data_IF_061404824500
#
_entry.id   IF_061404824500
#
_cell.length_a   1.000
_cell.length_b   1.000
_cell.length_c   1.000
_cell.angle_alpha   90.00
_cell.angle_beta   90.00
_cell.angle_gamma   90.00
#
_symmetry.space_group_name_H-M   'P 1'
#
loop_
_entity.id
_entity.type
_entity.pdbx_description
1 polymer ?
#
# COMPACT_ATOMS: atom_id res chain seq x y z
N UNK A 1 -8.65 37.38 4.19
CA UNK A 1 -7.61 37.24 3.58
C UNK A 1 -6.39 38.44 3.26
N UNK A 2 -5.09 38.30 3.80
CA UNK A 2 -4.27 39.92 2.85
C UNK A 2 -4.02 38.96 1.67
N UNK A 3 -3.21 40.68 1.06
CA UNK A 3 -2.59 40.16 0.00
C UNK A 3 -1.20 39.26 -0.09
N UNK A 4 -0.55 39.05 0.38
CA UNK A 4 0.59 38.43 0.83
C UNK A 4 0.57 37.45 1.19
N UNK A 5 -0.65 36.85 2.22
CA UNK A 5 -0.90 35.76 2.32
C UNK A 5 -1.60 34.72 1.40
N UNK A 6 -2.63 35.78 0.61
CA UNK A 6 -3.22 35.25 -0.66
C UNK A 6 -1.92 35.15 -1.71
N UNK A 7 -1.00 35.77 -1.70
CA UNK A 7 0.28 35.18 -2.49
C UNK A 7 0.53 33.55 -2.47
N UNK A 8 1.00 33.76 -1.35
CA UNK A 8 1.68 32.64 -0.50
C UNK A 8 1.12 31.40 -0.55
N UNK A 9 -0.71 31.47 -0.88
CA UNK A 9 -1.37 30.65 -0.60
C UNK A 9 -1.18 30.07 -2.42
N UNK A 10 -1.78 31.35 -3.40
CA UNK A 10 -1.32 30.55 -4.53
C UNK A 10 -0.28 29.84 -5.21
N UNK A 11 0.71 30.64 -4.63
CA UNK A 11 2.06 30.13 -4.80
C UNK A 11 2.08 28.09 -4.63
N UNK A 12 1.38 27.75 -4.07
CA UNK A 12 1.10 26.19 -4.05
C UNK A 12 -0.33 25.67 -4.91
N UNK A 13 -0.97 26.64 -5.61
CA UNK A 13 -2.38 26.12 -6.03
C UNK A 13 -1.62 25.32 -7.24
N UNK A 14 -2.05 24.08 -7.72
CA UNK A 14 -1.76 22.94 -8.61
C UNK A 14 -2.41 23.43 -9.79
N UNK A 15 -1.79 23.25 -11.28
CA UNK A 15 -2.36 23.28 -12.22
C UNK A 15 -3.41 22.58 -13.05
N UNK A 16 -3.31 21.35 -11.67
CA UNK A 16 -4.62 20.56 -12.58
C UNK A 16 -5.92 20.90 -11.57
N UNK A 17 -5.61 21.49 -10.93
CA UNK A 17 -6.88 22.09 -10.53
C UNK A 17 -7.82 20.84 -9.23
N UNK A 18 -6.71 20.18 -8.75
CA UNK A 18 -7.19 18.93 -7.66
C UNK A 18 -7.09 20.27 -6.31
N UNK A 19 -7.27 21.44 -5.94
CA UNK A 19 -7.28 22.58 -4.87
C UNK A 19 -8.43 23.07 -4.99
N UNK A 20 -9.22 23.31 -6.58
CA UNK A 20 -10.36 23.52 -6.38
C UNK A 20 -11.66 24.19 -5.40
N UNK A 21 -11.58 22.34 -4.88
CA UNK A 21 -12.92 22.26 -3.42
C UNK A 21 -12.07 23.10 -2.26
N UNK A 22 -11.09 23.67 -1.98
CA UNK A 22 -10.01 24.04 -0.71
C UNK A 22 -10.91 25.84 -0.99
N UNK A 23 -11.18 26.04 0.23
CA UNK A 23 -11.82 27.05 1.00
C UNK A 23 -11.01 28.38 0.74
N UNK A 24 -9.39 28.20 1.62
CA UNK A 24 -8.61 28.73 1.43
C UNK A 24 -8.00 29.22 -0.08
N UNK A 25 -8.10 28.21 -1.03
CA UNK A 25 -7.80 28.58 -2.28
C UNK A 25 -8.88 29.61 -3.49
N UNK A 26 -10.31 29.59 -2.82
CA UNK A 26 -11.24 29.66 -3.20
C UNK A 26 -10.80 31.62 -2.97
N UNK A 27 -10.68 31.73 -1.88
CA UNK A 27 -10.89 32.91 -1.48
C UNK A 27 -9.83 33.80 -1.48
N UNK A 28 -8.85 33.11 -1.98
CA UNK A 28 -7.22 33.77 -2.82
C UNK A 28 -7.39 33.91 -3.91
N UNK A 29 -8.05 33.12 -4.74
CA UNK A 29 -8.56 33.60 -5.99
C UNK A 29 -9.62 34.72 -6.31
N UNK A 30 -10.94 34.78 -5.08
CA UNK A 30 -11.53 35.96 -5.55
C UNK A 30 -10.75 37.10 -5.19
N UNK A 31 -10.12 37.33 -4.62
CA UNK A 31 -9.08 38.27 -4.16
C UNK A 31 -7.91 38.93 -5.28
N UNK A 32 -7.20 37.81 -6.00
CA UNK A 32 -6.76 38.31 -7.52
C UNK A 32 -7.45 38.48 -8.72
N UNK A 33 -8.87 37.98 -8.33
CA UNK A 33 -9.74 38.67 -9.59
C UNK A 33 -9.75 40.16 -9.11
N UNK A 34 -10.03 40.53 -7.74
CA UNK A 34 -10.15 41.95 -7.30
C UNK A 34 -8.88 43.16 -7.29
N UNK A 35 -8.02 42.49 -6.95
CA UNK A 35 -6.26 43.58 -7.31
C UNK A 35 -6.00 42.97 -7.83
N UNK A 36 -5.71 43.74 -8.74
CA UNK A 36 -4.95 43.87 -10.63
C UNK A 36 -3.31 43.68 -9.96
N UNK A 37 -2.72 43.68 -9.24
CA UNK A 37 -1.58 43.42 -8.95
C UNK A 37 -1.22 41.93 -8.65
N UNK A 38 -1.93 41.23 -7.44
CA UNK A 38 -1.92 40.42 -7.19
C UNK A 38 -2.50 39.77 -8.54
N UNK A 39 -3.31 39.60 -9.44
CA UNK A 39 -4.13 39.18 -10.65
C UNK A 39 -2.56 39.22 -11.56
N UNK A 40 -2.13 40.04 -12.35
CA UNK A 40 -1.20 40.21 -12.89
C UNK A 40 -0.20 39.24 -12.71
N UNK A 41 0.25 39.44 -11.51
CA UNK A 41 1.61 38.60 -10.88
C UNK A 41 0.70 36.60 -10.93
N UNK A 42 -0.51 36.53 -10.74
CA UNK A 42 -1.04 35.33 -10.61
C UNK A 42 -0.78 34.84 -12.00
N UNK A 43 -1.40 35.71 -12.87
CA UNK A 43 -1.47 35.36 -14.70
C UNK A 43 0.22 35.24 -14.94
N UNK A 44 1.14 36.08 -14.47
CA UNK A 44 2.26 35.25 -15.20
C UNK A 44 2.96 34.25 -14.55
N UNK A 45 3.27 34.07 -13.16
CA UNK A 45 3.14 32.74 -12.60
C UNK A 45 2.33 31.18 -13.25
N UNK A 46 0.71 31.51 -13.40
CA UNK A 46 0.80 30.67 -14.60
C UNK A 46 1.40 30.00 -15.89
N UNK A 47 1.58 31.14 -16.87
CA UNK A 47 2.25 31.33 -18.22
C UNK A 47 3.34 30.41 -18.02
N UNK A 48 4.24 30.64 -16.31
CA UNK A 48 5.73 30.29 -16.19
C UNK A 48 5.15 28.39 -16.10
N UNK A 49 4.44 28.11 -15.20
CA UNK A 49 4.28 26.86 -14.95
C UNK A 49 3.79 26.09 -16.14
N UNK A 50 2.88 26.75 -17.04
CA UNK A 50 2.22 25.90 -18.00
C UNK A 50 3.65 25.89 -18.91
N UNK A 51 4.41 26.81 -19.37
CA UNK A 51 5.86 26.73 -20.39
C UNK A 51 6.99 25.42 -19.37
N UNK A 52 7.18 25.23 -18.51
CA UNK A 52 7.60 24.52 -17.20
C UNK A 52 7.54 23.14 -17.59
N UNK A 53 6.19 23.27 -17.79
CA UNK A 53 4.82 21.73 -17.57
C UNK A 53 5.31 21.36 -19.30
N UNK A 54 5.20 21.93 -19.92
CA UNK A 54 5.27 21.84 -21.43
C UNK A 54 6.46 21.48 -22.01
N UNK A 55 7.37 22.30 -21.40
CA UNK A 55 8.89 21.91 -21.59
C UNK A 55 9.28 20.05 -21.16
N UNK A 56 9.01 19.78 -19.89
CA UNK A 56 9.10 18.56 -19.35
C UNK A 56 8.23 17.48 -20.25
N UNK A 57 7.19 17.97 -20.89
CA UNK A 57 6.49 16.84 -20.83
C UNK A 57 6.37 16.86 -23.01
N UNK A 58 7.68 17.59 -23.14
CA UNK A 58 7.93 17.91 -24.59
C UNK A 58 9.31 16.09 -24.69
N UNK A 59 9.65 15.88 -23.65
CA UNK A 59 10.91 15.39 -23.22
C UNK A 59 10.99 13.84 -23.58
N UNK A 60 11.45 13.42 -24.68
CA UNK A 60 11.25 11.87 -24.80
C UNK A 60 11.90 10.91 -23.65
N UNK A 61 10.74 10.01 -22.78
CA UNK A 61 11.36 9.26 -22.08
C UNK A 61 11.77 7.76 -22.59
N UNK A 62 12.66 7.29 -22.04
CA UNK A 62 13.54 6.20 -22.76
C UNK A 62 12.26 5.30 -22.23
N UNK A 63 12.29 3.93 -23.09
CA UNK A 63 11.17 2.96 -22.97
C UNK A 63 11.64 2.19 -21.29
N UNK A 64 12.92 2.36 -20.94
CA UNK A 64 13.81 1.43 -20.29
C UNK A 64 13.54 2.24 -18.68
N UNK A 65 13.22 3.64 -18.78
CA UNK A 65 13.17 4.86 -17.65
C UNK A 65 12.25 3.45 -16.37
N UNK A 66 11.23 3.25 -16.48
CA UNK A 66 10.50 2.31 -15.51
C UNK A 66 11.29 1.58 -14.91
N UNK A 67 11.91 0.41 -15.92
CA UNK A 67 12.73 -0.60 -15.59
C UNK A 67 13.90 -0.07 -14.52
N UNK A 68 14.74 0.76 -15.28
CA UNK A 68 15.83 1.28 -14.39
C UNK A 68 15.45 1.93 -12.99
N UNK A 69 14.56 2.77 -13.02
CA UNK A 69 13.88 3.62 -11.53
C UNK A 69 13.67 2.39 -10.79
N UNK A 70 12.66 1.66 -10.89
CA UNK A 70 13.07 0.47 -9.85
C UNK A 70 13.93 -0.22 -9.84
N UNK A 71 14.85 -0.62 -10.81
CA UNK A 71 16.23 -1.24 -10.49
C UNK A 71 17.46 -0.74 -9.55
N UNK A 72 17.15 0.69 -9.59
CA UNK A 72 17.47 1.31 -8.60
C UNK A 72 17.13 1.48 -7.27
N UNK A 73 15.87 1.77 -7.12
CA UNK A 73 15.10 1.52 -5.78
C UNK A 73 15.12 0.52 -5.55
N UNK A 74 15.33 -0.84 -5.95
CA UNK A 74 15.19 -1.71 -6.02
C UNK A 74 16.57 -2.21 -4.95
N UNK A 75 17.87 -1.69 -5.42
CA UNK A 75 19.22 -1.63 -5.13
C UNK A 75 19.42 -0.66 -3.75
N UNK A 76 18.87 0.00 -3.66
CA UNK A 76 18.68 1.43 -2.49
C UNK A 76 18.12 0.34 -1.31
N UNK A 77 16.64 -0.10 -1.37
CA UNK A 77 16.12 -0.15 -0.60
C UNK A 77 16.18 -1.73 0.36
N UNK A 78 16.64 -2.22 -0.34
CA UNK A 78 17.28 -4.01 0.18
C UNK A 78 16.18 -4.43 0.43
N UNK A 79 15.02 -4.07 0.39
CA UNK A 79 13.48 -4.54 0.43
C UNK A 79 13.18 -5.96 -0.09
N UNK A 80 13.64 -6.38 -1.12
CA UNK A 80 13.73 -7.42 -2.07
C UNK A 80 14.73 -8.71 -1.43
N UNK A 81 14.95 -9.32 -0.96
CA UNK A 81 15.52 -10.76 -0.54
C UNK A 81 16.29 -10.68 -1.76
N UNK A 82 17.56 -10.11 -2.08
CA UNK A 82 18.84 -10.35 -3.05
C UNK A 82 19.05 -11.97 -3.00
N UNK A 83 18.91 -13.03 -3.83
CA UNK A 83 19.16 -13.84 -3.40
C UNK A 83 21.13 -14.10 -2.99
N UNK A 84 21.13 -14.53 -2.05
CA UNK A 84 23.03 -14.30 -1.60
C UNK A 84 23.59 -15.70 -2.29
N UNK A 85 22.56 -16.46 -2.55
CA UNK A 85 23.44 -17.84 -3.47
C UNK A 85 22.64 -18.35 -4.76
N UNK A 86 23.08 -18.97 -5.22
CA UNK A 86 22.60 -20.11 -6.15
C UNK A 86 21.37 -20.68 -5.56
N UNK A 87 21.26 -20.99 -4.49
CA UNK A 87 20.17 -22.25 -3.85
C UNK A 87 19.12 -21.27 -3.52
N UNK A 88 19.39 -20.03 -2.38
CA UNK A 88 17.92 -18.84 -2.30
C UNK A 88 17.72 -18.17 -3.73
N UNK A 89 18.56 -18.25 -4.23
CA UNK A 89 17.81 -17.77 -6.00
C UNK A 89 16.90 -18.93 -6.16
N UNK A 90 17.25 -20.47 -6.49
CA UNK A 90 16.52 -21.60 -6.71
C UNK A 90 15.31 -21.50 -5.78
N UNK A 91 15.17 -21.33 -4.67
CA UNK A 91 13.70 -21.32 -3.69
C UNK A 91 13.07 -20.07 -4.10
N UNK A 92 13.62 -18.49 -4.09
CA UNK A 92 12.58 -17.63 -4.36
C UNK A 92 12.17 -17.89 -6.07
N UNK A 93 12.49 -18.42 -7.23
CA UNK A 93 12.31 -18.94 -8.03
C UNK A 93 11.07 -19.90 -8.12
N UNK A 94 11.13 -20.72 -7.29
CA UNK A 94 10.28 -21.78 -7.04
C UNK A 94 9.55 -21.22 -6.37
N UNK A 95 9.47 -20.76 -5.26
CA UNK A 95 8.13 -20.28 -5.05
C UNK A 95 7.09 -19.34 -5.74
N UNK A 96 8.09 -17.92 -6.62
CA UNK A 96 7.35 -17.13 -7.06
C UNK A 96 6.73 -17.70 -8.45
N UNK A 97 7.14 -19.29 -9.02
CA UNK A 97 6.32 -20.03 -10.02
C UNK A 97 5.05 -20.38 -9.44
N UNK A 98 4.75 -20.58 -8.24
CA UNK A 98 3.53 -21.17 -7.71
C UNK A 98 2.09 -19.95 -7.98
N UNK A 99 1.01 -20.71 -8.79
CA UNK A 99 0.60 -20.01 -9.55
C UNK A 99 -0.76 -20.33 -8.60
N UNK A 100 -1.26 -20.02 -7.78
CA UNK A 100 -2.28 -19.93 -6.65
C UNK A 100 -4.19 -20.43 -7.55
N UNK A 101 -4.71 -21.27 -7.31
CA UNK A 101 -6.06 -21.00 -8.34
C UNK A 101 -7.03 -19.91 -7.88
N UNK A 102 -7.42 -19.33 -9.06
CA UNK A 102 -8.19 -18.14 -9.09
C UNK A 102 -9.37 -17.88 -7.49
N UNK A 103 -9.92 -19.07 -7.51
CA UNK A 103 -10.51 -19.54 -6.29
C UNK A 103 -10.42 -19.80 -4.49
N UNK A 104 -9.42 -19.85 -5.18
CA UNK A 104 -8.11 -19.90 -3.57
C UNK A 104 -8.18 -19.17 -2.49
N UNK A 105 -8.22 -17.67 -2.99
CA UNK A 105 -8.51 -16.30 -1.75
C UNK A 105 -10.05 -16.99 -1.37
N UNK A 106 -10.94 -16.93 -2.13
CA UNK A 106 -12.07 -17.01 -1.68
C UNK A 106 -12.27 -18.21 -0.74
N UNK A 107 -11.86 -19.36 -1.04
CA UNK A 107 -11.75 -20.45 0.06
C UNK A 107 -11.63 -19.84 1.58
N UNK A 108 -10.07 -19.60 1.18
CA UNK A 108 -9.41 -19.20 2.62
C UNK A 108 -10.31 -18.23 3.36
N UNK A 109 -11.15 -17.36 2.72
CA UNK A 109 -12.01 -16.17 3.40
C UNK A 109 -12.82 -16.98 3.99
N UNK A 110 -13.77 -17.41 3.30
CA UNK A 110 -14.53 -18.44 3.74
C UNK A 110 -14.48 -19.35 4.70
N UNK A 111 -12.83 -20.42 4.57
CA UNK A 111 -12.45 -20.67 6.07
C UNK A 111 -12.21 -20.06 7.14
N UNK A 112 -11.75 -18.75 6.97
CA UNK A 112 -11.46 -17.35 8.22
C UNK A 112 -13.07 -17.24 9.15
N UNK A 113 -13.97 -16.65 7.70
CA UNK A 113 -15.21 -17.04 8.97
C UNK A 113 -15.79 -17.64 9.29
N UNK A 114 -15.91 -19.31 9.06
CA UNK A 114 -16.24 -20.25 9.85
C UNK A 114 -15.71 -20.49 10.59
N UNK A 115 -14.34 -20.16 11.18
CA UNK A 115 -13.37 -20.29 12.10
C UNK A 115 -13.91 -18.71 13.16
N UNK A 116 -13.94 -17.92 12.46
CA UNK A 116 -14.02 -16.53 13.35
C UNK A 116 -16.04 -16.67 14.10
N UNK A 117 -16.67 -17.35 13.03
CA UNK A 117 -18.20 -17.66 13.36
C UNK A 117 -18.14 -18.48 14.63
N UNK A 118 -17.23 -19.84 15.05
CA UNK A 118 -17.00 -20.66 15.52
C UNK A 118 -16.38 -20.07 16.88
N UNK A 119 -15.53 -19.55 16.66
CA UNK A 119 -14.75 -18.74 17.96
C UNK A 119 -16.19 -18.00 18.90
N UNK A 120 -16.79 -17.51 18.24
CA UNK A 120 -18.06 -16.44 19.25
C UNK A 120 -18.95 -17.90 19.50
N UNK A 121 -19.30 -19.19 18.74
CA UNK A 121 -20.35 -19.52 19.28
C UNK A 121 -19.85 -20.92 20.39
N UNK A 122 -18.42 -20.73 20.44
CA UNK A 122 -18.23 -21.62 21.70
C UNK A 122 -18.01 -20.98 23.16
N UNK A 123 -18.83 -20.60 23.93
CA UNK A 123 -18.55 -20.04 25.02
C UNK A 123 -17.16 -20.65 25.76
N UNK A 124 -16.62 -20.34 26.22
CA UNK A 124 -15.03 -20.64 26.80
C UNK A 124 -15.69 -21.26 28.26
N UNK A 125 -16.55 -22.08 28.31
CA UNK A 125 -16.90 -22.55 29.33
C UNK A 125 -15.16 -23.37 30.18
N UNK A 126 -14.94 -22.51 31.24
CA UNK A 126 -13.82 -23.04 31.93
C UNK A 126 -14.70 -23.49 33.03
N UNK A 127 -14.46 -25.48 32.89
CA UNK A 127 -14.99 -26.01 33.72
C UNK A 127 -13.68 -26.20 34.61
N UNK A 128 -14.07 -26.29 36.37
CA UNK A 128 -13.01 -26.07 37.47
C UNK A 128 -12.05 -27.22 37.36
N UNK A 129 -10.98 -27.06 37.51
CA UNK A 129 -9.86 -28.73 38.09
C UNK A 129 -10.70 -29.63 39.38
N UNK A 130 -10.66 -30.92 39.63
CA UNK A 130 -11.49 -31.76 40.24
C UNK A 130 -12.39 -32.51 39.94
N UNK A 131 -12.76 -33.51 39.37
CA UNK A 131 -13.08 -34.50 40.07
C UNK A 131 -12.42 -35.69 38.95
N UNK A 132 -12.10 -36.44 39.89
CA UNK A 132 -12.15 -38.53 39.86
C UNK A 132 -11.46 -39.12 38.16
N UNK A 133 -10.71 -39.28 38.39
CA UNK A 133 -10.26 -41.01 38.84
C UNK A 133 -11.22 -41.75 38.79
N UNK A 134 -10.57 -42.42 37.36
CA UNK A 134 -11.07 -43.73 36.95
C UNK A 134 -10.52 -44.48 35.95
N UNK A 135 -9.57 -44.58 36.44
CA UNK A 135 -8.77 -45.91 35.43
C UNK A 135 -9.79 -46.99 34.97
N UNK A 136 -9.81 -47.77 34.24
CA UNK A 136 -9.22 -48.99 33.83
C UNK A 136 -8.56 -49.22 33.09
N UNK A 137 -7.11 -50.08 33.38
CA UNK A 137 -6.35 -50.99 32.19
C UNK A 137 -7.08 -51.73 31.35
N UNK A 138 -6.79 -52.10 30.45
CA UNK A 138 -6.75 -53.00 29.76
C UNK A 138 -6.91 -52.60 28.15
N UNK A 139 -6.09 -53.17 27.12
CA UNK A 139 -5.24 -54.28 27.38
C UNK A 139 -3.73 -53.59 26.36
N UNK A 140 -2.88 -54.70 26.65
CA UNK A 140 -1.18 -54.68 26.01
C UNK A 140 -1.70 -55.58 24.76
N UNK A 141 -1.29 -55.43 23.91
CA UNK A 141 -0.49 -56.18 22.81
C UNK A 141 0.34 -54.72 21.46
N UNK A 142 1.53 -54.55 21.55
CA UNK A 142 2.06 -55.28 21.32
C UNK A 142 2.98 -56.49 20.24
N UNK A 143 3.11 -55.54 18.95
CA UNK A 143 3.85 -56.27 18.20
C UNK A 143 5.06 -55.30 17.17
N UNK A 144 6.45 -55.36 17.90
CA UNK A 144 7.32 -54.85 17.23
C UNK A 144 7.70 -55.84 16.54
N UNK A 145 8.46 -55.53 15.28
CA UNK A 145 9.38 -55.94 14.16
C UNK A 145 8.90 -54.78 12.90
N UNK A 146 10.16 -54.87 12.40
CA UNK A 146 11.42 -55.15 12.21
C UNK A 146 11.87 -54.43 11.42
N UNK A 147 13.28 -53.49 10.72
CA UNK A 147 14.24 -53.02 9.87
C UNK A 147 13.36 -51.40 9.28
#
# INVERSE_FOLDING_TARGET
MDKDQARFILRSYRPDGADVDDTDFAEALALAMEDRELGEWLAHERAFDSAFSQALGSVQLPETLRENIFACLAAERADFPQAEDAVDAAWIGALASIHPPAALRDQVLAAMDRTAAAAVVVPMTRKPLLKRLAVPVAAAAGIALAF
#
